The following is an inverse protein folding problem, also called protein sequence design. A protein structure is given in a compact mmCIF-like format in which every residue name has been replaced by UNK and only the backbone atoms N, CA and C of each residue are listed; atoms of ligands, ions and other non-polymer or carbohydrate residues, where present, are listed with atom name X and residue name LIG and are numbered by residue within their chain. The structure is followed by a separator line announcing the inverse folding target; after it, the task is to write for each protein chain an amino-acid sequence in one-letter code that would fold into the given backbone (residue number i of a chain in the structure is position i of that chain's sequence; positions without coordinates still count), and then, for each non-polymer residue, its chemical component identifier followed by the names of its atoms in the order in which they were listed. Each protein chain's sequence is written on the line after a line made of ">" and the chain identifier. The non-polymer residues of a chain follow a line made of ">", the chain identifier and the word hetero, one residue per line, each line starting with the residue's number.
data_IF_355405280624
#
_entry.id   IF_355405280624
#
_cell.length_a   1.000
_cell.length_b   1.000
_cell.length_c   1.000
_cell.angle_alpha   90.00
_cell.angle_beta   90.00
_cell.angle_gamma   90.00
#
_symmetry.space_group_name_H-M   'P 1'
#
loop_
_entity.id
_entity.type
_entity.pdbx_description
1 polymer ?
#
# COMPACT_ATOMS: atom_id res chain seq x y z
N UNK A 1 -14.95 -6.65 -26.97
CA UNK A 1 -13.07 -5.56 -26.96
C UNK A 1 -13.26 -4.87 -28.39
N UNK A 2 -13.31 -3.87 -27.69
CA UNK A 2 -12.33 -2.87 -28.58
C UNK A 2 -10.93 -3.29 -29.24
N UNK A 3 -10.71 -3.22 -30.51
CA UNK A 3 -9.80 -3.43 -30.88
C UNK A 3 -8.60 -2.49 -30.74
N UNK A 4 -8.82 -1.14 -31.11
CA UNK A 4 -7.68 0.04 -30.63
C UNK A 4 -8.61 1.11 -29.65
N UNK A 5 -8.02 1.62 -28.89
CA UNK A 5 -8.15 2.23 -27.77
C UNK A 5 -7.88 3.56 -28.43
N UNK A 6 -8.29 4.83 -28.90
CA UNK A 6 -7.71 5.94 -28.71
C UNK A 6 -7.98 7.08 -27.47
N UNK A 7 -7.29 8.41 -27.53
CA UNK A 7 -7.72 9.25 -26.45
C UNK A 7 -9.08 9.45 -26.04
N UNK A 8 -9.19 9.15 -27.30
CA UNK A 8 -10.93 9.99 -27.00
C UNK A 8 -11.80 8.74 -26.43
N UNK A 9 -11.51 7.85 -26.32
CA UNK A 9 -12.32 6.61 -25.50
C UNK A 9 -11.91 6.70 -23.84
N UNK A 10 -11.06 7.68 -23.37
CA UNK A 10 -10.52 7.72 -22.07
C UNK A 10 -11.38 8.13 -21.26
N UNK A 11 -12.61 7.63 -20.48
CA UNK A 11 -13.47 8.47 -19.51
C UNK A 11 -13.13 9.20 -18.55
N UNK A 12 -14.16 10.21 -18.12
CA UNK A 12 -14.07 11.26 -17.07
C UNK A 12 -13.95 9.60 -15.79
N UNK A 13 -14.13 8.76 -15.44
CA UNK A 13 -14.05 8.32 -14.78
C UNK A 13 -12.71 7.53 -14.22
N UNK A 14 -12.31 7.03 -15.76
CA UNK A 14 -10.63 6.72 -15.58
C UNK A 14 -9.98 7.82 -15.56
N UNK A 15 -10.37 8.49 -15.81
CA UNK A 15 -9.02 10.05 -15.57
C UNK A 15 -9.28 10.29 -13.71
N UNK A 16 -10.49 10.33 -13.38
CA UNK A 16 -10.84 10.66 -11.47
C UNK A 16 -10.00 9.46 -11.14
N UNK A 17 -10.17 8.25 -11.36
CA UNK A 17 -9.83 7.20 -10.49
C UNK A 17 -8.19 7.05 -10.71
N UNK A 18 -7.35 7.71 -11.62
CA UNK A 18 -6.02 7.61 -12.00
C UNK A 18 -5.55 9.05 -11.22
N UNK A 19 -6.34 9.96 -11.36
CA UNK A 19 -6.04 10.69 -9.89
C UNK A 19 -6.03 10.31 -9.04
N UNK A 20 -7.21 9.92 -8.19
CA UNK A 20 -7.03 9.04 -6.68
C UNK A 20 -6.16 8.13 -6.73
N UNK A 21 -6.05 7.31 -7.46
CA UNK A 21 -4.59 6.27 -7.30
C UNK A 21 -3.37 7.16 -6.83
N UNK A 22 -3.09 8.04 -7.97
CA UNK A 22 -1.76 8.78 -7.64
C UNK A 22 -1.36 9.37 -6.83
N UNK A 23 -2.53 10.44 -5.63
CA UNK A 23 -3.10 10.61 -4.40
C UNK A 23 -2.83 9.56 -3.32
N UNK A 24 -3.68 8.29 -3.54
CA UNK A 24 -3.76 7.76 -2.41
C UNK A 24 -1.79 6.82 -2.76
N UNK A 25 -1.64 6.77 -3.90
CA UNK A 25 0.73 6.29 -3.66
C UNK A 25 0.74 7.16 -3.02
N UNK A 26 1.07 8.17 -3.50
CA UNK A 26 1.94 9.02 -2.93
C UNK A 26 1.93 9.69 -1.35
N UNK A 27 0.28 9.50 -0.77
CA UNK A 27 0.28 9.21 0.65
C UNK A 27 0.02 8.26 1.10
N UNK A 28 0.61 6.66 0.66
CA UNK A 28 0.79 5.78 1.29
C UNK A 28 2.68 5.22 1.64
N UNK A 29 3.27 6.17 0.43
CA UNK A 29 4.62 6.31 0.18
C UNK A 29 5.06 7.00 1.50
N UNK A 30 4.33 8.55 1.69
CA UNK A 30 4.77 9.26 2.30
C UNK A 30 4.66 8.68 3.80
N UNK A 31 3.45 8.29 4.40
CA UNK A 31 3.39 7.58 5.37
C UNK A 31 3.86 6.52 5.93
N UNK A 32 4.31 5.26 5.09
CA UNK A 32 5.21 4.25 5.32
C UNK A 32 6.47 4.90 5.86
N UNK A 33 7.24 6.04 5.10
CA UNK A 33 8.31 6.23 5.48
C UNK A 33 8.71 7.29 6.65
N UNK A 34 7.11 8.08 6.86
CA UNK A 34 7.48 8.58 8.05
C UNK A 34 7.05 7.20 9.46
N UNK A 35 6.38 6.12 9.40
CA UNK A 35 5.93 5.18 10.45
C UNK A 35 7.66 4.57 10.25
N UNK A 36 7.57 3.97 9.54
CA UNK A 36 9.15 3.43 9.13
C UNK A 36 10.20 4.03 10.08
N UNK A 37 10.26 5.31 9.68
CA UNK A 37 11.36 5.89 10.72
C UNK A 37 11.38 5.65 12.09
N UNK A 38 10.15 6.18 12.63
CA UNK A 38 9.78 5.84 13.93
C UNK A 38 10.00 4.72 14.44
N UNK A 39 9.52 3.93 14.02
CA UNK A 39 9.91 2.05 13.89
C UNK A 39 11.17 1.64 14.06
N UNK A 40 12.10 2.42 13.26
CA UNK A 40 13.75 2.15 13.20
C UNK A 40 14.01 2.90 14.46
N UNK A 41 13.97 3.89 14.90
CA UNK A 41 13.62 4.63 16.28
C UNK A 41 13.87 3.29 17.36
N UNK A 42 12.81 3.02 17.12
CA UNK A 42 12.37 1.79 18.55
C UNK A 42 13.39 1.09 18.42
N UNK A 43 13.64 0.29 17.03
CA UNK A 43 14.10 -0.89 16.82
C UNK A 43 15.61 -0.65 17.47
N UNK A 44 15.69 0.66 17.40
CA UNK A 44 17.25 0.74 17.79
C UNK A 44 17.68 1.29 19.11
N UNK A 45 16.75 1.69 19.90
CA UNK A 45 16.82 1.97 21.57
C UNK A 45 16.26 0.19 22.14
N UNK A 46 15.52 -0.49 21.23
CA UNK A 46 14.52 -1.59 22.23
C UNK A 46 14.83 -2.87 20.70
N UNK A 47 16.34 -3.12 21.05
CA UNK A 47 15.89 -4.34 19.79
C UNK A 47 15.20 -5.50 19.72
N UNK A 48 14.64 -5.65 18.86
CA UNK A 48 13.89 -6.84 19.02
C UNK A 48 14.68 -8.36 18.16
N UNK A 49 14.47 -9.38 18.29
CA UNK A 49 14.90 -10.66 17.69
C UNK A 49 13.32 -11.35 16.92
N UNK A 50 13.87 -12.17 15.79
CA UNK A 50 12.84 -13.06 15.19
C UNK A 50 12.84 -14.52 15.49
N UNK A 51 13.17 -14.59 16.81
CA UNK A 51 12.67 -15.41 17.90
C UNK A 51 13.92 -16.58 18.49
N UNK A 52 13.67 -17.32 19.45
CA UNK A 52 14.40 -18.39 20.24
C UNK A 52 15.15 -19.39 19.13
N UNK A 53 16.02 -19.62 19.36
CA UNK A 53 16.89 -20.64 18.55
C UNK A 53 16.09 -21.41 17.37
N UNK A 54 16.39 -21.18 16.37
CA UNK A 54 16.06 -21.88 15.45
C UNK A 54 16.08 -23.18 15.39
N UNK A 55 14.68 -24.16 14.67
CA UNK A 55 14.34 -25.91 15.07
C UNK A 55 15.92 -26.20 14.16
N UNK A 56 16.96 -25.75 13.64
CA UNK A 56 17.77 -25.64 13.03
C UNK A 56 19.15 -25.36 13.69
N UNK A 57 19.43 -24.30 14.85
CA UNK A 57 20.28 -24.21 15.90
C UNK A 57 21.25 -22.96 15.08
N UNK A 58 20.53 -22.06 14.75
CA UNK A 58 20.70 -21.23 14.03
C UNK A 58 20.50 -19.79 15.40
N UNK A 59 21.38 -18.66 15.92
CA UNK A 59 20.99 -18.08 16.89
C UNK A 59 19.93 -16.61 16.33
N UNK A 60 19.44 -16.89 17.05
CA UNK A 60 18.32 -15.31 17.12
C UNK A 60 18.61 -14.13 16.16
N UNK A 61 18.27 -13.52 15.23
CA UNK A 61 18.97 -12.34 14.72
C UNK A 61 17.92 -10.82 14.79
N UNK A 62 18.63 -10.25 14.84
CA UNK A 62 18.11 -9.17 15.45
C UNK A 62 17.17 -8.37 14.33
N UNK A 63 16.11 -8.11 14.22
CA UNK A 63 14.81 -7.08 13.58
C UNK A 63 15.49 -5.93 13.14
N UNK A 64 15.80 -5.51 12.30
CA UNK A 64 16.55 -4.37 11.70
C UNK A 64 15.37 -3.67 10.92
N UNK A 65 14.71 -4.69 9.79
CA UNK A 65 13.67 -4.02 8.87
C UNK A 65 12.32 -3.83 9.61
N UNK A 66 11.27 -2.82 9.97
CA UNK A 66 10.28 -2.65 10.67
C UNK A 66 9.08 -3.74 10.23
N UNK A 67 9.45 -4.10 9.06
CA UNK A 67 8.47 -4.86 8.25
C UNK A 67 8.51 -6.53 8.87
N UNK A 68 10.28 -7.00 9.49
CA UNK A 68 10.21 -8.37 10.11
C UNK A 68 9.69 -8.17 11.34
N UNK A 69 8.85 -7.64 12.13
CA UNK A 69 8.24 -7.05 13.60
C UNK A 69 7.79 -8.55 13.97
N UNK A 70 6.56 -8.94 12.64
CA UNK A 70 5.98 -10.51 12.99
C UNK A 70 6.49 -11.25 13.08
N UNK A 71 8.65 -11.59 12.78
CA UNK A 71 9.24 -12.85 13.50
C UNK A 71 9.35 -12.91 14.50
N UNK A 72 9.05 -11.43 15.62
CA UNK A 72 9.33 -11.57 16.64
C UNK A 72 8.16 -12.76 17.49
N UNK A 73 8.54 -13.71 18.42
CA UNK A 73 7.75 -14.22 18.34
C UNK A 73 7.45 -14.09 20.76
N UNK A 74 8.16 -13.27 21.19
CA UNK A 74 7.96 -12.84 22.38
C UNK A 74 6.86 -11.91 22.57
N UNK A 75 5.40 -12.41 22.80
CA UNK A 75 4.45 -11.21 23.31
C UNK A 75 4.18 -10.11 24.13
N UNK A 76 5.19 -10.36 25.03
CA UNK A 76 5.35 -9.58 26.24
C UNK A 76 6.11 -8.31 25.53
N UNK A 77 7.09 -8.42 25.17
CA UNK A 77 8.47 -7.67 24.55
C UNK A 77 7.65 -6.76 23.23
N UNK A 78 6.37 -7.77 22.57
CA UNK A 78 5.59 -7.15 21.09
C UNK A 78 4.96 -6.23 21.72
N UNK A 79 4.41 -6.44 22.51
CA UNK A 79 3.42 -5.59 23.36
C UNK A 79 4.01 -4.30 23.92
N UNK A 80 5.10 -4.12 24.42
CA UNK A 80 6.06 -3.40 24.87
C UNK A 80 6.22 -2.30 23.49
N UNK A 81 6.68 -3.40 22.29
CA UNK A 81 6.90 -2.13 21.30
C UNK A 81 5.82 -1.52 20.58
N UNK A 82 4.73 -2.35 20.54
CA UNK A 82 3.32 -1.54 20.45
C UNK A 82 2.66 -0.05 20.81
N UNK A 83 3.04 -0.59 22.29
CA UNK A 83 2.52 0.63 23.01
C UNK A 83 3.75 1.69 22.72
N UNK A 84 5.17 1.62 22.87
CA UNK A 84 5.75 2.44 22.44
C UNK A 84 5.84 3.49 21.22
N UNK A 85 5.70 2.53 19.99
CA UNK A 85 4.96 2.53 18.77
C UNK A 85 4.04 3.69 18.39
N UNK A 86 2.71 3.54 19.08
CA UNK A 86 1.11 4.23 19.17
C UNK A 86 1.92 5.29 19.78
N UNK A 87 2.08 5.33 21.04
CA UNK A 87 2.71 6.38 21.84
C UNK A 87 3.82 7.23 21.11
N UNK A 88 4.73 7.10 20.27
CA UNK A 88 5.44 7.91 19.27
C UNK A 88 4.36 8.68 18.21
N UNK A 89 4.19 7.62 17.39
CA UNK A 89 2.87 7.85 16.21
C UNK A 89 2.11 8.97 16.45
N UNK A 90 1.18 9.01 17.85
CA UNK A 90 0.70 10.34 18.17
C UNK A 90 1.59 11.54 18.49
N UNK A 91 2.35 11.39 18.95
CA UNK A 91 2.84 12.25 19.72
C UNK A 91 3.72 13.23 18.18
N UNK A 92 3.68 12.00 16.73
CA UNK A 92 4.20 12.87 15.82
C UNK A 92 3.41 13.16 15.27
N UNK A 93 1.90 13.55 15.57
CA UNK A 93 0.54 13.36 14.80
C UNK A 93 0.44 12.95 13.33
N UNK A 94 0.74 11.60 13.39
CA UNK A 94 1.08 10.95 12.12
C UNK A 94 -0.19 9.47 12.52
N UNK A 95 -0.55 9.09 13.53
CA UNK A 95 -1.65 8.27 14.59
C UNK A 95 -3.03 9.60 14.82
N UNK A 96 -3.84 9.47 14.36
CA UNK A 96 -5.02 10.64 14.84
C UNK A 96 -5.72 9.87 15.74
N UNK A 97 -6.22 10.45 16.82
CA UNK A 97 -7.08 10.07 18.36
C UNK A 97 -8.19 9.17 17.82
N UNK A 98 -8.58 9.89 16.46
CA UNK A 98 -9.57 8.42 16.18
C UNK A 98 -9.30 7.47 15.50
N UNK A 99 -8.16 6.80 15.85
CA UNK A 99 -7.26 5.84 14.99
C UNK A 99 -7.93 4.64 16.43
N UNK A 100 -8.13 3.65 15.81
CA UNK A 100 -8.04 2.57 17.21
C UNK A 100 -6.52 2.45 17.53
N UNK A 101 -6.19 1.76 18.44
CA UNK A 101 -4.77 1.44 18.86
C UNK A 101 -4.11 0.44 18.28
N UNK A 102 -5.31 -0.70 17.88
CA UNK A 102 -4.51 -1.57 16.95
C UNK A 102 -4.03 -1.22 15.33
N UNK A 103 -4.98 -0.09 15.02
CA UNK A 103 -4.44 0.45 13.44
C UNK A 103 -3.26 0.94 13.66
N UNK A 104 -2.53 0.65 12.13
CA UNK A 104 -1.11 1.47 12.11
C UNK A 104 -1.84 2.09 11.06
N UNK A 105 -0.81 3.73 10.99
CA UNK A 105 -1.64 4.46 9.94
C UNK A 105 -0.60 4.24 8.46
N UNK A 106 0.59 3.53 8.73
CA UNK A 106 0.62 3.22 6.93
C UNK A 106 0.24 1.97 6.44
N UNK A 107 -0.13 1.32 7.20
CA UNK A 107 -1.23 0.33 6.88
C UNK A 107 -2.59 0.65 6.26
N UNK A 108 -3.08 1.71 7.27
CA UNK A 108 -4.64 2.46 6.35
C UNK A 108 -4.37 3.15 5.58
N UNK A 109 -2.94 3.63 5.53
CA UNK A 109 -2.93 4.18 3.83
C UNK A 109 -2.33 3.29 2.56
N UNK A 110 -1.63 2.05 2.79
CA UNK A 110 -1.49 0.95 1.76
C UNK A 110 -2.82 0.14 1.21
N UNK A 111 -4.06 0.56 2.58
CA UNK A 111 -5.34 0.23 2.25
C UNK A 111 -6.15 0.69 1.38
N UNK A 112 -5.63 2.22 1.57
CA UNK A 112 -6.80 3.32 0.40
C UNK A 112 -6.13 2.83 -0.65
N UNK A 113 -4.57 3.12 -0.46
CA UNK A 113 -3.86 2.67 -2.47
C UNK A 113 -4.30 1.53 -2.86
N UNK A 114 -4.85 0.46 -1.98
CA UNK A 114 -4.89 -1.24 -2.87
C UNK A 114 -6.85 -0.77 -3.19
N UNK A 115 -7.81 0.31 -2.57
CA UNK A 115 -8.46 0.40 -3.16
C UNK A 115 -9.24 1.11 -4.11
N UNK A 116 -8.13 1.89 -4.34
CA UNK A 116 -8.02 2.93 -5.69
C UNK A 116 -7.33 2.10 -6.51
N UNK A 117 -6.35 1.12 -6.48
CA UNK A 117 -6.39 0.53 -7.73
C UNK A 117 -7.33 -0.38 -8.12
N UNK A 118 -8.18 -0.77 -7.37
CA UNK A 118 -9.59 -1.57 -7.50
C UNK A 118 -10.43 -0.89 -8.58
N UNK A 119 -10.27 0.34 -7.66
CA UNK A 119 -11.38 1.53 -8.89
C UNK A 119 -10.82 1.40 -10.13
N UNK A 120 -9.27 2.00 -10.14
CA UNK A 120 -9.11 2.16 -11.17
C UNK A 120 -9.19 0.94 -12.29
N UNK A 121 -8.76 -0.17 -11.50
CA UNK A 121 -8.93 -1.56 -12.55
C UNK A 121 -10.55 -1.71 -12.99
N UNK A 122 -11.64 -1.23 -12.39
CA UNK A 122 -12.51 -1.29 -12.55
C UNK A 122 -12.76 -0.52 -13.73
N UNK A 123 -12.57 1.03 -13.35
CA UNK A 123 -13.40 1.76 -14.53
C UNK A 123 -12.38 1.40 -15.79
N UNK A 124 -11.26 1.09 -15.38
CA UNK A 124 -10.49 0.26 -16.95
C UNK A 124 -11.48 -0.76 -18.15
N UNK A 125 -11.65 -1.41 -17.20
CA UNK A 125 -12.28 -2.38 -17.57
C UNK A 125 -13.75 -2.07 -18.22
N UNK A 126 -14.32 -1.43 -17.25
CA UNK A 126 -15.88 -0.97 -17.94
C UNK A 126 -15.67 -0.04 -19.36
N UNK A 127 -14.69 0.85 -19.51
CA UNK A 127 -13.87 1.08 -20.80
C UNK A 127 -13.55 0.32 -21.55
N UNK A 128 -12.93 -0.68 -21.42
CA UNK A 128 -12.48 -1.44 -22.32
C UNK A 128 -13.83 -2.52 -22.96
N UNK A 129 -14.92 -2.32 -22.31
CA UNK A 129 -16.25 -2.88 -22.50
C UNK A 129 -16.30 -4.51 -22.14
N UNK A 130 -15.63 -4.68 -20.62
CA UNK A 130 -15.89 -6.10 -20.08
C UNK A 130 -16.99 -5.92 -18.96
N UNK A 131 -17.70 -7.13 -19.11
CA UNK A 131 -19.06 -7.07 -18.87
C UNK A 131 -19.14 -7.44 -16.86
N UNK A 132 -18.18 -7.80 -16.68
CA UNK A 132 -17.84 -7.71 -15.20
C UNK A 132 -16.41 -7.34 -14.59
N UNK A 133 -16.69 -6.13 -14.12
CA UNK A 133 -15.39 -5.12 -14.03
C UNK A 133 -14.21 -6.10 -13.02
N UNK A 134 -15.35 -6.05 -11.99
CA UNK A 134 -14.70 -6.99 -10.77
C UNK A 134 -13.87 -8.45 -10.93
N UNK A 135 -14.55 -9.00 -11.60
CA UNK A 135 -13.76 -10.41 -12.30
C UNK A 135 -12.96 -10.21 -12.69
N UNK A 136 -12.62 -9.61 -14.04
CA UNK A 136 -11.62 -8.51 -14.24
C UNK A 136 -10.51 -8.31 -13.59
N UNK A 137 -10.29 -7.88 -12.53
CA UNK A 137 -9.53 -7.69 -11.17
C UNK A 137 -8.79 -9.04 -10.90
N UNK A 138 -9.57 -10.10 -10.83
CA UNK A 138 -9.61 -11.58 -9.88
C UNK A 138 -8.59 -12.58 -11.22
N UNK A 139 -8.80 -11.94 -12.93
CA UNK A 139 -8.13 -12.17 -13.96
C UNK A 139 -6.12 -11.72 -13.53
N UNK A 140 -6.39 -10.53 -13.46
CA UNK A 140 -4.92 -10.16 -13.87
C UNK A 140 -4.82 -10.49 -12.22
N UNK A 141 -4.71 -10.94 -10.92
CA UNK A 141 -4.36 -11.12 -9.58
C UNK A 141 -3.91 -12.43 -10.35
N UNK A 142 -4.74 -13.42 -10.70
CA UNK A 142 -4.38 -14.81 -11.07
C UNK A 142 -3.38 -14.65 -12.04
N UNK A 143 -3.48 -13.74 -12.97
CA UNK A 143 -2.18 -13.75 -14.02
C UNK A 143 -1.11 -13.42 -13.29
N UNK A 144 -1.02 -12.81 -11.98
CA UNK A 144 0.35 -12.66 -11.07
C UNK A 144 0.50 -10.93 -10.66
N UNK A 145 0.91 -10.83 -9.48
CA UNK A 145 1.00 -9.57 -9.60
C UNK A 145 1.78 -8.95 -10.28
N UNK A 146 3.05 -9.28 -11.21
CA UNK A 146 3.31 -7.98 -12.14
C UNK A 146 2.74 -7.90 -13.36
N UNK A 147 1.38 -8.36 -13.58
CA UNK A 147 0.45 -8.52 -14.52
C UNK A 147 -0.62 -7.27 -14.01
N UNK A 148 -0.99 -7.68 -12.78
CA UNK A 148 -1.82 -6.58 -12.70
C UNK A 148 -0.92 -5.01 -11.90
N UNK A 149 0.07 -5.08 -11.79
CA UNK A 149 0.90 -3.75 -12.20
C UNK A 149 1.42 -3.70 -13.12
N UNK A 150 1.58 -4.24 -14.11
CA UNK A 150 1.65 -3.85 -15.53
C UNK A 150 0.32 -2.90 -16.04
N UNK A 151 -0.46 -3.79 -15.54
CA UNK A 151 -2.05 -2.99 -16.13
C UNK A 151 -2.51 -1.67 -15.73
N UNK A 152 -1.79 -1.34 -14.40
CA UNK A 152 -2.52 -0.47 -13.57
C UNK A 152 -1.18 0.88 -14.07
N UNK A 153 0.06 0.40 -14.54
CA UNK A 153 1.09 1.14 -15.24
C UNK A 153 0.53 1.79 -16.35
N UNK A 154 0.17 1.13 -17.24
CA UNK A 154 -0.36 1.17 -18.63
C UNK A 154 -1.72 2.34 -18.80
N UNK A 155 -2.79 1.68 -17.89
CA UNK A 155 -3.73 2.44 -17.74
C UNK A 155 -3.33 4.15 -17.21
N UNK A 156 -2.37 4.14 -15.96
CA UNK A 156 -2.24 4.89 -15.49
C UNK A 156 -1.04 6.28 -16.68
N UNK A 157 -0.05 5.71 -17.45
CA UNK A 157 0.83 6.07 -18.41
C UNK A 157 0.01 6.35 -19.80
N UNK A 158 -1.71 5.94 -19.83
CA UNK A 158 -2.28 6.03 -21.28
C UNK A 158 -3.21 7.88 -20.67
N UNK A 159 -3.42 7.86 -19.22
CA UNK A 159 -3.91 9.09 -18.84
C UNK A 159 -3.02 10.09 -18.29
N UNK A 160 -1.63 10.05 -17.83
CA UNK A 160 -1.17 10.90 -17.39
C UNK A 160 -0.39 11.64 -18.97
N UNK A 161 -0.52 11.24 -19.79
CA UNK A 161 -0.20 11.80 -21.24
C UNK A 161 -1.25 12.27 -22.16
N UNK A 162 -2.29 12.58 -21.64
CA UNK A 162 -3.04 13.43 -22.29
C UNK A 162 -2.79 14.92 -22.23
N UNK A 163 -3.03 15.30 -23.02
CA UNK A 163 -2.96 17.02 -23.28
C UNK A 163 -3.72 17.63 -22.09
N UNK A 164 -4.81 17.45 -21.48
CA UNK A 164 -5.73 18.22 -20.56
C UNK A 164 -5.69 17.62 -19.23
N UNK A 165 -4.61 16.72 -19.37
CA UNK A 165 -4.33 15.94 -17.55
C UNK A 165 -4.05 16.86 -16.96
N UNK A 166 -4.30 17.21 -15.48
CA UNK A 166 -3.59 17.89 -14.51
C UNK A 166 -3.23 16.99 -13.44
N UNK A 167 -2.07 17.08 -13.24
CA UNK A 167 -1.74 16.19 -12.23
C UNK A 167 -2.51 16.42 -10.59
N UNK A 168 -2.68 15.94 -9.97
CA UNK A 168 -3.11 16.32 -8.36
C UNK A 168 -2.14 15.92 -7.30
N UNK A 169 -0.94 16.13 -7.61
CA UNK A 169 0.09 16.25 -6.91
C UNK A 169 1.17 17.56 -7.42
#
# INVERSE_FOLDING_TARGET
>A
MKTKLSIKDVTPAVKSSVAAYLMARAYAETMRAAVDKIHRAILEESPLTNGHESKHGKPAEMITDPKLTWLCDDEEIMKDYYQESDKRLRAAHLKPDSMPDDHCPALVAEHIQVKTQWLLIECAAEMLGENNPRDFNNQLLCAGLDTHQKFIDLVVGLVVNLPDFKSPL
#
